data_IF_863233346489
#
_entry.id   IF_863233346489
#
_cell.length_a   1.000
_cell.length_b   1.000
_cell.length_c   1.000
_cell.angle_alpha   90.00
_cell.angle_beta   90.00
_cell.angle_gamma   90.00
#
_symmetry.space_group_name_H-M   'P 1'
#
loop_
_entity.id
_entity.type
_entity.pdbx_description
1 polymer ?
#
# COMPACT_ATOMS: atom_id res chain seq x y z
N UNK A 1 11.00 12.78 -6.29
CA UNK A 1 11.66 11.61 -7.39
C UNK A 1 10.62 10.98 -7.98
N UNK A 2 9.79 10.60 -6.85
CA UNK A 2 8.83 10.16 -7.80
C UNK A 2 7.14 10.97 -9.02
N UNK A 3 7.53 12.16 -8.77
CA UNK A 3 7.11 13.42 -9.85
C UNK A 3 7.89 13.20 -11.13
N UNK A 4 9.80 13.19 -10.61
CA UNK A 4 10.40 13.21 -11.63
C UNK A 4 10.30 12.45 -12.34
N UNK A 5 9.93 10.78 -12.45
CA UNK A 5 9.95 9.83 -13.04
C UNK A 5 8.87 9.70 -13.80
N UNK A 6 7.83 10.34 -13.09
CA UNK A 6 6.20 10.45 -13.84
C UNK A 6 6.06 11.45 -15.34
N UNK A 7 7.28 12.42 -15.10
CA UNK A 7 7.66 13.76 -15.88
C UNK A 7 8.29 12.87 -17.07
N UNK A 8 9.02 12.05 -17.39
CA UNK A 8 9.97 11.48 -17.91
C UNK A 8 9.23 10.01 -18.63
N UNK A 9 8.36 10.27 -18.06
CA UNK A 9 7.33 8.37 -18.93
C UNK A 9 6.41 9.14 -20.26
N UNK A 10 6.42 8.06 -21.27
CA UNK A 10 6.43 8.96 -22.75
C UNK A 10 7.91 9.08 -23.36
N UNK A 11 8.86 9.41 -22.75
CA UNK A 11 10.52 9.90 -23.59
C UNK A 11 10.55 8.48 -24.54
N UNK A 12 10.54 7.67 -23.84
CA UNK A 12 10.94 6.68 -24.80
C UNK A 12 10.51 4.80 -24.32
N UNK A 13 9.97 3.94 -25.63
CA UNK A 13 9.32 3.20 -24.89
C UNK A 13 10.56 1.96 -23.75
N UNK A 14 11.52 1.86 -24.26
CA UNK A 14 12.52 0.93 -23.00
C UNK A 14 12.42 1.39 -21.96
N UNK A 15 12.98 2.95 -21.91
CA UNK A 15 12.79 4.13 -20.52
C UNK A 15 11.33 3.74 -19.51
N UNK A 16 10.40 3.63 -20.41
CA UNK A 16 8.90 3.28 -19.60
C UNK A 16 9.07 2.15 -18.86
N UNK A 17 9.63 1.17 -19.31
CA UNK A 17 9.54 -0.18 -18.35
C UNK A 17 10.10 -0.07 -16.97
N UNK A 18 11.42 0.41 -17.27
CA UNK A 18 12.23 0.53 -16.07
C UNK A 18 11.31 1.55 -15.10
N UNK A 19 10.71 2.78 -15.53
CA UNK A 19 10.28 4.05 -15.01
C UNK A 19 9.08 3.12 -13.96
N UNK A 20 8.40 2.42 -14.93
CA UNK A 20 7.56 1.71 -14.07
C UNK A 20 7.82 0.73 -12.90
N UNK A 21 8.99 0.06 -12.80
CA UNK A 21 9.44 -0.59 -12.24
C UNK A 21 10.17 0.38 -11.23
N UNK A 22 10.59 1.17 -11.12
CA UNK A 22 11.20 2.39 -10.46
C UNK A 22 9.75 2.78 -9.15
N UNK A 23 8.81 3.11 -10.31
CA UNK A 23 7.55 3.83 -9.46
C UNK A 23 7.25 2.78 -8.41
N UNK A 24 7.01 1.46 -9.13
CA UNK A 24 6.23 -0.28 -8.02
C UNK A 24 6.64 -0.20 -6.89
N UNK A 25 8.39 0.08 -7.05
CA UNK A 25 9.38 -0.18 -5.85
C UNK A 25 9.29 0.98 -4.93
N UNK A 26 9.14 2.13 -4.92
CA UNK A 26 9.03 2.46 -5.01
C UNK A 26 8.14 2.78 -3.43
N UNK A 27 6.90 3.08 -4.52
CA UNK A 27 5.27 2.37 -3.54
C UNK A 27 5.52 1.45 -2.62
N UNK A 28 5.94 0.29 -3.35
CA UNK A 28 5.81 -1.41 -2.05
C UNK A 28 7.32 -0.93 -1.24
N UNK A 29 7.98 -0.07 -0.92
CA UNK A 29 8.65 0.31 0.17
C UNK A 29 8.30 1.09 0.74
N UNK A 30 7.09 2.00 0.69
CA UNK A 30 6.65 2.96 1.58
C UNK A 30 5.83 2.37 1.90
N UNK A 31 4.69 1.42 1.40
CA UNK A 31 3.74 0.55 2.14
C UNK A 31 4.35 -0.18 2.73
N UNK A 32 5.89 -0.93 2.55
CA UNK A 32 6.03 -1.91 3.58
C UNK A 32 6.27 -1.22 5.27
N UNK A 33 6.82 0.39 4.64
CA UNK A 33 7.33 1.24 5.93
C UNK A 33 5.90 1.94 6.18
N UNK A 34 5.10 1.96 6.06
CA UNK A 34 3.78 2.36 6.77
C UNK A 34 3.54 1.10 8.10
N UNK A 35 3.68 1.39 8.96
CA UNK A 35 3.17 1.12 10.50
C UNK A 35 1.84 1.13 10.13
N UNK A 36 0.85 0.73 9.84
CA UNK A 36 -0.30 0.43 9.92
C UNK A 36 -0.88 0.30 11.22
N UNK A 37 -0.69 1.48 12.26
CA UNK A 37 -1.19 1.60 13.33
C UNK A 37 -3.05 1.00 13.71
N UNK A 38 -3.43 0.32 13.99
CA UNK A 38 -4.56 -0.15 14.28
C UNK A 38 -5.06 0.35 15.36
N UNK A 39 -5.98 1.15 14.90
CA UNK A 39 -6.63 1.74 16.76
C UNK A 39 -7.07 0.79 17.58
N UNK A 40 -7.09 0.48 18.25
CA UNK A 40 -7.29 -0.91 19.60
C UNK A 40 -9.01 -1.11 19.32
N UNK A 41 -9.98 0.20 18.64
CA UNK A 41 -11.33 -0.60 18.59
C UNK A 41 -11.39 -1.34 16.99
N UNK A 42 -10.13 -0.88 15.98
CA UNK A 42 -10.43 -2.09 14.76
C UNK A 42 -9.70 -3.21 14.85
N UNK A 43 -8.80 -3.03 16.29
CA UNK A 43 -8.36 -4.47 16.40
C UNK A 43 -9.59 -5.54 17.13
N UNK A 44 -10.07 -4.85 18.01
CA UNK A 44 -11.53 -5.54 19.02
C UNK A 44 -12.12 -5.63 18.30
N UNK A 45 -12.64 -5.33 17.08
CA UNK A 45 -13.72 -5.60 16.22
C UNK A 45 -13.07 -6.81 14.90
N UNK A 46 -12.03 -6.68 14.62
CA UNK A 46 -11.39 -8.22 14.53
C UNK A 46 -11.25 -9.36 14.95
N UNK A 47 -10.81 -9.07 15.88
CA UNK A 47 -11.36 -10.37 17.20
C UNK A 47 -12.59 -10.54 17.56
N UNK A 48 -13.46 -9.97 17.52
CA UNK A 48 -14.99 -9.94 17.71
C UNK A 48 -15.58 -11.03 16.55
N UNK A 49 -14.44 -10.36 14.91
CA UNK A 49 -15.36 -11.21 14.18
C UNK A 49 -14.68 -12.38 14.03
N UNK A 50 -13.48 -12.59 14.22
CA UNK A 50 -12.58 -13.94 14.45
C UNK A 50 -12.65 -14.93 14.99
N UNK A 51 -13.40 -14.41 16.52
CA UNK A 51 -13.68 -15.13 17.56
C UNK A 51 -15.59 -15.65 17.39
N UNK A 52 -16.16 -14.95 16.35
CA UNK A 52 -17.55 -14.96 16.22
C UNK A 52 -18.03 -14.17 17.33
N UNK A 53 -18.53 -13.44 16.33
CA UNK A 53 -20.26 -12.70 16.87
C UNK A 53 -20.96 -13.23 17.85
N UNK A 54 -20.97 -12.50 19.22
CA UNK A 54 -21.39 -13.14 19.96
C UNK A 54 -23.17 -13.11 19.57
N UNK A 55 -24.23 -14.07 19.57
CA UNK A 55 -25.11 -14.44 18.95
C UNK A 55 -26.74 -13.62 19.30
N UNK A 56 -26.25 -13.06 20.39
CA UNK A 56 -26.90 -12.13 21.01
C UNK A 56 -27.10 -10.59 21.28
N UNK A 57 -27.48 -9.75 20.21
CA UNK A 57 -26.94 -8.42 20.45
C UNK A 57 -28.36 -8.04 19.99
#
# INVERSE_FOLDING_TARGET
ILTALESRKGEHPLLDEHIAWAIAQQIERRNACIVEVQLPKKQRLVRVIEKGLPRDA
#
